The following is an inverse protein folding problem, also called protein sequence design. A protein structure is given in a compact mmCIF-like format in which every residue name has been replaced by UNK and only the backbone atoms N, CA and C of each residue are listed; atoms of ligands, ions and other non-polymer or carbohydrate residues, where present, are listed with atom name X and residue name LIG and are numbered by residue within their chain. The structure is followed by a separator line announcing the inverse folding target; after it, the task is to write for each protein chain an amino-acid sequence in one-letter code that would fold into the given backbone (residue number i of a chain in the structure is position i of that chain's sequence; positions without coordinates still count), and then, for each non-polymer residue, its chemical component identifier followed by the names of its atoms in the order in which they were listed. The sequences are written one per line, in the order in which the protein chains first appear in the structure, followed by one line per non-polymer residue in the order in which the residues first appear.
data_IF_541511201250
#
_entry.id   IF_541511201250
#
_cell.length_a   1.000
_cell.length_b   1.000
_cell.length_c   1.000
_cell.angle_alpha   90.00
_cell.angle_beta   90.00
_cell.angle_gamma   90.00
#
_symmetry.space_group_name_H-M   'P 1'
#
loop_
_entity.id
_entity.type
_entity.pdbx_description
1 polymer ?
#
# COMPACT_ATOMS: atom_id res chain seq x y z
N UNK A 1 0.66 16.03 -3.64
CA UNK A 1 -0.40 14.79 -4.33
C UNK A 1 -0.83 14.55 -3.35
N UNK A 2 -0.84 13.71 -2.43
CA UNK A 2 -2.38 13.33 -0.98
C UNK A 2 -1.42 14.11 0.06
N UNK A 3 -2.57 14.82 0.94
CA UNK A 3 -2.12 15.48 1.74
C UNK A 3 -3.22 14.73 2.72
N UNK A 4 -2.72 14.60 4.21
CA UNK A 4 -3.79 13.79 5.02
C UNK A 4 -3.92 14.97 6.49
N UNK A 5 -4.07 15.61 6.88
CA UNK A 5 -4.23 16.38 7.76
C UNK A 5 -5.11 16.40 9.25
N UNK A 6 -4.53 16.39 10.52
CA UNK A 6 -5.65 15.78 11.56
C UNK A 6 -6.03 15.05 11.53
N UNK A 7 -5.96 13.64 11.00
CA UNK A 7 -7.00 12.68 10.57
C UNK A 7 -7.42 11.92 11.78
N UNK A 8 -8.70 12.02 11.69
CA UNK A 8 -9.80 11.38 13.14
C UNK A 8 -10.43 10.28 12.35
N UNK A 9 -10.35 8.94 12.40
CA UNK A 9 -11.03 7.95 12.23
C UNK A 9 -11.31 6.89 12.69
N UNK A 10 -12.11 5.82 12.34
CA UNK A 10 -12.28 4.68 13.27
C UNK A 10 -13.58 3.87 12.97
N UNK A 11 -13.91 2.91 13.84
CA UNK A 11 -14.95 2.14 13.65
C UNK A 11 -16.56 2.13 14.63
N UNK A 12 -16.95 2.22 13.86
CA UNK A 12 -18.70 2.71 14.58
C UNK A 12 -18.47 4.41 16.03
N UNK A 13 -18.22 3.98 16.93
CA UNK A 13 -17.77 4.82 17.70
C UNK A 13 -16.16 5.01 17.80
N UNK A 14 -15.74 4.00 17.88
CA UNK A 14 -14.45 3.55 18.31
C UNK A 14 -13.35 4.36 17.67
N UNK A 15 -12.71 5.34 18.26
CA UNK A 15 -11.59 6.31 17.21
C UNK A 15 -10.21 5.29 17.26
N UNK A 16 -9.91 5.27 16.35
CA UNK A 16 -8.46 4.77 16.46
C UNK A 16 -7.74 5.33 15.75
N UNK A 17 -7.70 6.78 14.54
CA UNK A 17 -7.09 7.36 14.65
C UNK A 17 -7.32 8.95 15.04
N UNK A 18 -6.19 9.22 15.43
CA UNK A 18 -6.53 10.75 16.81
C UNK A 18 -5.62 11.55 16.30
N UNK A 19 -6.13 12.38 14.87
CA UNK A 19 -4.93 13.69 14.37
C UNK A 19 -3.42 12.71 13.30
N UNK A 20 -3.80 12.12 12.73
CA UNK A 20 -2.89 11.23 11.73
C UNK A 20 -2.46 12.63 11.05
N UNK A 21 -1.43 13.11 10.91
CA UNK A 21 -1.10 14.16 9.38
C UNK A 21 0.10 13.08 8.79
N UNK A 22 0.54 13.14 7.26
CA UNK A 22 0.86 12.94 6.52
C UNK A 22 0.62 12.99 5.28
N UNK A 23 1.76 13.01 4.12
CA UNK A 23 1.93 13.53 2.80
C UNK A 23 2.33 12.41 1.99
N UNK A 24 2.30 12.50 0.68
CA UNK A 24 2.97 11.33 -0.17
C UNK A 24 2.92 12.30 -1.75
N UNK A 25 4.19 12.88 -1.96
CA UNK A 25 5.06 13.35 -3.28
C UNK A 25 4.56 12.69 -4.10
N UNK A 26 4.62 13.15 -5.45
CA UNK A 26 4.63 12.56 -6.85
C UNK A 26 5.61 11.75 -6.82
N UNK A 27 5.80 10.50 -7.25
CA UNK A 27 6.62 9.23 -7.40
C UNK A 27 7.32 9.23 -6.28
N UNK A 28 7.13 9.52 -5.26
CA UNK A 28 7.47 8.79 -3.61
C UNK A 28 6.64 7.66 -3.37
N UNK A 29 7.72 7.13 -2.49
CA UNK A 29 7.22 5.81 -1.51
C UNK A 29 7.73 6.16 0.07
N UNK A 30 6.35 6.46 0.66
CA UNK A 30 6.12 6.55 1.92
C UNK A 30 5.89 5.51 2.41
N UNK A 31 6.63 4.91 3.46
CA UNK A 31 5.93 4.13 4.40
C UNK A 31 5.29 4.62 5.80
N UNK A 32 4.21 3.83 6.25
CA UNK A 32 3.88 3.94 7.53
C UNK A 32 4.21 2.59 8.36
N UNK A 33 4.93 2.55 9.58
CA UNK A 33 4.77 1.37 10.42
C UNK A 33 4.46 1.99 11.37
N UNK A 34 4.58 1.05 12.53
CA UNK A 34 3.84 0.84 13.55
C UNK A 34 3.24 -0.33 14.11
N UNK A 35 2.81 -0.46 15.61
CA UNK A 35 2.77 -2.36 16.56
C UNK A 35 1.35 -2.08 15.50
N UNK A 36 1.17 -3.45 15.88
CA UNK A 36 -0.82 -3.86 15.61
C UNK A 36 -1.40 -3.17 16.41
N UNK A 37 -2.46 -2.73 15.66
CA UNK A 37 -2.98 -1.77 16.52
C UNK A 37 -3.24 -0.45 16.22
N UNK A 38 -1.60 0.05 15.70
CA UNK A 38 -1.76 1.17 15.77
C UNK A 38 -2.55 2.12 14.89
N UNK A 39 -3.15 1.37 13.70
CA UNK A 39 -4.13 2.31 13.18
C UNK A 39 -3.80 2.34 11.53
N UNK A 40 -2.65 1.45 11.18
CA UNK A 40 -2.23 1.63 9.58
C UNK A 40 -3.47 1.24 8.75
N UNK A 41 -4.14 0.18 8.90
CA UNK A 41 -5.14 -0.06 7.55
C UNK A 41 -6.24 0.56 7.90
N UNK A 42 -6.75 1.07 9.35
CA UNK A 42 -7.75 2.29 9.12
C UNK A 42 -6.92 3.63 8.58
N UNK A 43 -5.82 3.90 8.66
CA UNK A 43 -5.50 4.94 7.69
C UNK A 43 -5.46 5.21 6.48
N UNK A 44 -5.22 3.62 5.87
CA UNK A 44 -5.42 3.33 4.23
C UNK A 44 -7.03 3.16 3.96
N UNK A 45 -7.80 2.58 4.88
CA UNK A 45 -9.52 2.31 4.30
C UNK A 45 -10.10 3.52 4.76
N UNK A 46 -9.46 4.57 5.24
CA UNK A 46 -9.76 6.08 5.48
C UNK A 46 -9.77 6.39 3.77
N UNK A 47 -8.53 7.25 4.06
CA UNK A 47 -8.14 7.47 2.56
C UNK A 47 -8.99 6.98 1.60
N UNK A 48 -8.84 6.13 1.41
CA UNK A 48 -9.78 4.88 0.24
C UNK A 48 -11.37 4.97 0.11
N UNK A 49 -11.56 5.81 1.32
CA UNK A 49 -12.92 6.06 1.31
C UNK A 49 -13.90 4.97 2.14
N UNK A 50 -13.10 3.60 2.67
CA UNK A 50 -13.61 2.14 3.14
C UNK A 50 -14.41 3.28 4.54
N UNK A 51 -14.13 4.23 5.07
CA UNK A 51 -14.34 4.19 6.49
C UNK A 51 -14.45 6.17 6.09
N UNK A 52 -15.56 6.23 6.67
CA UNK A 52 -15.64 8.14 7.03
C UNK A 52 -15.00 8.74 8.20
N UNK A 53 -14.28 9.49 7.89
CA UNK A 53 -12.94 10.54 8.81
C UNK A 53 -14.70 11.15 10.14
N UNK A 54 -13.88 10.84 11.27
CA UNK A 54 -14.37 11.82 12.35
C UNK A 54 -14.71 13.46 12.86
N UNK A 55 -13.17 13.43 11.59
CA UNK A 55 -12.78 15.15 11.39
C UNK A 55 -11.20 15.25 10.47
N UNK A 56 -10.69 16.37 10.04
CA UNK A 56 -9.78 16.20 9.64
C UNK A 56 -9.89 16.53 8.08
N UNK A 57 -8.60 16.30 7.30
CA UNK A 57 -8.93 16.42 5.99
C UNK A 57 -8.08 15.39 5.33
N UNK A 58 -8.58 15.15 3.60
CA UNK A 58 -7.82 14.24 2.65
C UNK A 58 -7.85 14.68 1.61
N UNK A 59 -6.92 15.37 0.69
CA UNK A 59 -6.84 15.30 -0.55
C UNK A 59 -6.11 15.06 -1.34
N UNK A 60 -6.60 14.96 -2.68
CA UNK A 60 -5.77 14.47 -3.62
C UNK A 60 -5.48 15.08 -4.63
N UNK A 61 -4.15 15.95 -5.01
CA UNK A 61 -3.70 17.15 -6.25
C UNK A 61 -5.18 17.85 -6.09
N UNK A 62 -5.54 18.63 -4.54
CA UNK A 62 -6.26 19.33 -4.30
C UNK A 62 -7.54 19.02 -4.14
N UNK A 63 -7.98 17.77 -4.73
CA UNK A 63 -9.50 17.74 -4.81
C UNK A 63 -9.84 16.57 -3.10
N UNK A 64 -10.66 17.07 -2.58
CA UNK A 64 -11.43 16.51 -1.58
C UNK A 64 -11.68 15.41 -1.51
N UNK A 65 -11.27 14.15 -1.11
CA UNK A 65 -11.76 12.66 -1.07
C UNK A 65 -12.59 12.50 0.35
N UNK A 66 -12.97 13.44 1.24
CA UNK A 66 -13.37 13.09 2.04
C UNK A 66 -15.35 13.07 1.59
N UNK A 67 -16.13 11.75 2.21
CA UNK A 67 -17.35 11.91 1.81
C UNK A 67 -17.30 11.43 0.42
N UNK A 68 -16.17 11.02 -0.74
CA UNK A 68 -16.35 9.94 -2.12
C UNK A 68 -16.21 8.73 -1.49
N UNK A 69 -16.89 7.86 -2.47
CA UNK A 69 -17.03 6.41 -2.34
C UNK A 69 -15.46 5.68 -2.92
N UNK A 70 -15.17 4.66 -2.42
CA UNK A 70 -13.89 4.19 -3.54
C UNK A 70 -14.04 3.98 -4.72
N UNK A 71 -15.13 3.78 -5.27
CA UNK A 71 -15.08 3.74 -6.67
C UNK A 71 -14.81 5.17 -7.60
N UNK A 72 -14.84 6.01 -6.36
CA UNK A 72 -14.95 7.32 -7.17
C UNK A 72 -13.88 8.18 -7.14
N UNK A 73 -12.48 7.61 -5.93
CA UNK A 73 -11.65 7.71 -5.37
C UNK A 73 -10.72 6.77 -6.28
N UNK A 74 -11.07 5.53 -6.64
CA UNK A 74 -10.69 4.74 -8.02
C UNK A 74 -10.28 5.68 -9.12
N UNK A 75 -11.46 6.63 -9.45
CA UNK A 75 -11.42 7.10 -10.44
C UNK A 75 -10.75 8.43 -10.55
N UNK A 76 -10.51 8.92 -9.24
CA UNK A 76 -9.52 9.96 -9.29
C UNK A 76 -7.93 9.39 -9.65
N UNK A 77 -7.44 8.71 -9.73
CA UNK A 77 -5.61 7.84 -9.32
C UNK A 77 -5.52 7.25 -8.59
N UNK A 78 -6.51 6.95 -7.57
CA UNK A 78 -5.89 6.19 -6.76
C UNK A 78 -6.01 4.84 -6.39
N UNK A 79 -5.15 3.65 -6.47
CA UNK A 79 -5.59 2.38 -6.33
C UNK A 79 -5.22 1.68 -5.02
N UNK A 80 -5.87 0.73 -4.92
CA UNK A 80 -5.64 -0.09 -3.10
C UNK A 80 -5.30 -1.64 -3.43
N UNK A 81 -4.84 -1.90 -2.93
CA UNK A 81 -4.37 -3.41 -2.89
C UNK A 81 -4.35 -3.68 -0.76
N UNK A 82 -5.42 -4.61 -1.07
CA UNK A 82 -5.63 -4.84 0.80
C UNK A 82 -4.59 -6.20 1.24
N UNK A 83 -4.88 -6.20 2.06
CA UNK A 83 -3.69 -7.38 3.10
C UNK A 83 -3.85 -8.96 2.66
N UNK A 84 -5.28 -9.29 2.34
CA UNK A 84 -5.45 -10.57 1.87
C UNK A 84 -5.53 -10.56 0.66
N UNK A 85 -4.97 -9.56 -0.70
CA UNK A 85 -5.27 -9.13 -1.98
C UNK A 85 -6.37 -9.11 -2.86
N UNK A 86 -7.59 -9.65 -1.92
CA UNK A 86 -8.93 -9.55 -2.41
C UNK A 86 -9.11 -9.76 -3.53
N UNK A 87 -8.42 -10.83 -3.98
CA UNK A 87 -8.60 -11.84 -5.56
C UNK A 87 -9.82 -12.76 -5.02
N UNK A 88 -10.15 -12.72 -6.65
CA UNK A 88 -11.31 -13.92 -7.14
C UNK A 88 -10.69 -15.26 -7.23
N UNK A 89 -10.76 -15.95 -5.87
CA UNK A 89 -9.97 -17.01 -6.35
C UNK A 89 -10.01 -18.52 -7.54
N UNK A 90 -11.46 -18.64 -7.63
CA UNK A 90 -11.57 -19.36 -8.86
C UNK A 90 -12.12 -18.92 -10.29
N UNK A 91 -11.66 -17.50 -10.21
CA UNK A 91 -11.62 -16.58 -11.54
C UNK A 91 -10.57 -16.76 -11.67
N UNK A 92 -9.49 -16.56 -13.52
CA UNK A 92 -8.55 -16.48 -14.24
C UNK A 92 -7.88 -15.92 -13.29
N UNK A 93 -6.36 -15.73 -14.21
CA UNK A 93 -5.68 -14.29 -13.61
C UNK A 93 -6.27 -13.33 -14.64
N UNK A 94 -7.19 -13.63 -15.86
CA UNK A 94 -7.29 -12.76 -16.73
C UNK A 94 -8.64 -11.94 -16.42
N UNK A 95 -9.44 -12.68 -15.93
CA UNK A 95 -10.93 -12.64 -15.48
C UNK A 95 -10.50 -11.16 -13.97
N UNK A 96 -9.74 -12.10 -13.21
CA UNK A 96 -9.12 -11.03 -12.28
C UNK A 96 -8.84 -9.49 -12.88
N UNK A 97 -7.72 -9.45 -13.43
CA UNK A 97 -7.01 -8.50 -14.10
C UNK A 97 -8.56 -7.25 -14.77
N UNK A 98 -9.40 -8.47 -15.83
CA UNK A 98 -10.58 -7.39 -16.51
C UNK A 98 -11.62 -6.73 -15.12
N UNK A 99 -12.17 -7.35 -14.05
CA UNK A 99 -12.86 -6.78 -13.12
C UNK A 99 -11.64 -5.36 -12.69
N UNK A 100 -10.27 -5.13 -12.76
CA UNK A 100 -9.50 -4.43 -12.35
C UNK A 100 -10.06 -3.37 -13.08
N UNK A 101 -10.08 -3.32 -14.69
CA UNK A 101 -10.17 -2.03 -15.09
C UNK A 101 -11.62 -2.02 -15.28
N UNK A 102 -13.10 -2.31 -14.49
CA UNK A 102 -14.62 -2.44 -14.63
C UNK A 102 -14.64 -0.96 -14.77
N UNK A 103 -13.63 0.12 -14.07
CA UNK A 103 -13.98 1.85 -14.42
C UNK A 103 -13.57 2.40 -15.30
N UNK A 104 -12.93 1.63 -16.71
CA UNK A 104 -12.02 2.41 -17.97
C UNK A 104 -14.09 2.86 -18.49
N UNK A 105 -13.56 3.52 -19.30
CA UNK A 105 -15.00 3.96 -20.21
C UNK A 105 -14.79 2.74 -21.82
N UNK A 106 -14.05 2.30 -22.20
CA UNK A 106 -14.31 1.73 -23.27
C UNK A 106 -13.59 0.48 -23.10
N UNK A 107 -13.80 -0.77 -24.02
CA UNK A 107 -13.11 -1.96 -24.26
C UNK A 107 -11.97 -1.90 -25.00
N UNK A 108 -11.49 -0.84 -25.63
CA UNK A 108 -10.26 -0.54 -26.33
C UNK A 108 -8.84 -0.11 -25.29
N UNK A 109 -9.95 0.58 -24.50
CA UNK A 109 -9.05 0.94 -23.39
C UNK A 109 -8.44 0.19 -22.36
N UNK A 110 -9.62 -0.20 -21.71
CA UNK A 110 -9.15 -2.31 -21.42
C UNK A 110 -8.26 -2.64 -21.91
N UNK A 111 -8.61 -3.23 -22.88
CA UNK A 111 -7.57 -4.35 -23.71
C UNK A 111 -6.03 -3.00 -23.67
N UNK A 112 -5.87 -2.04 -24.15
CA UNK A 112 -4.85 -1.33 -23.55
C UNK A 112 -3.88 -1.33 -22.05
N UNK A 113 -4.75 -0.89 -21.82
CA UNK A 113 -4.39 -0.93 -20.03
C UNK A 113 -3.83 -3.08 -19.65
N UNK A 114 -4.56 -3.90 -19.77
CA UNK A 114 -4.36 -5.20 -19.77
C UNK A 114 -2.88 -5.20 -20.62
N UNK A 115 -2.66 -4.98 -22.02
CA UNK A 115 -1.57 -5.05 -22.79
C UNK A 115 -0.36 -4.66 -21.69
N UNK A 116 -0.30 -3.24 -21.54
CA UNK A 116 0.29 -3.27 -20.50
C UNK A 116 0.96 -3.46 -19.18
N UNK A 117 -0.22 -4.07 -18.58
CA UNK A 117 -0.30 -4.88 -17.42
C UNK A 117 0.64 -6.32 -17.53
N UNK A 118 0.33 -6.63 -18.79
CA UNK A 118 1.00 -8.08 -19.11
C UNK A 118 2.18 -8.08 -19.76
N UNK A 119 2.44 -6.60 -20.11
CA UNK A 119 3.84 -6.22 -20.23
C UNK A 119 4.86 -5.92 -19.25
N UNK A 120 4.61 -5.51 -17.85
CA UNK A 120 5.14 -5.67 -16.59
C UNK A 120 4.98 -6.99 -15.74
N UNK A 121 4.06 -7.77 -16.06
CA UNK A 121 3.89 -8.67 -15.32
C UNK A 121 3.79 -10.24 -16.19
N UNK A 122 4.92 -10.78 -16.86
CA UNK A 122 5.16 -11.54 -17.67
C UNK A 122 4.83 -12.72 -17.39
N UNK A 123 4.56 -13.19 -16.36
CA UNK A 123 4.43 -14.60 -16.00
C UNK A 123 3.32 -14.93 -15.41
N UNK A 124 2.38 -13.49 -15.19
CA UNK A 124 0.88 -13.49 -15.54
C UNK A 124 0.23 -13.71 -16.77
N UNK A 125 0.56 -13.38 -17.48
CA UNK A 125 0.60 -13.64 -18.96
C UNK A 125 0.52 -14.99 -19.35
N UNK A 126 1.60 -15.57 -18.93
CA UNK A 126 1.66 -17.02 -19.31
C UNK A 126 0.47 -17.59 -19.06
N UNK A 127 0.19 -17.06 -17.52
CA UNK A 127 -0.45 -18.23 -16.61
C UNK A 127 -1.64 -17.46 -16.76
N UNK A 128 -2.82 -16.67 -18.17
CA UNK A 128 -3.93 -15.91 -17.80
C UNK A 128 -4.50 -16.82 -17.87
N UNK A 129 -4.85 -18.16 -18.14
CA UNK A 129 -6.13 -18.92 -17.59
C UNK A 129 -5.91 -20.25 -16.75
N UNK A 130 -5.29 -19.59 -15.93
CA UNK A 130 -4.74 -20.49 -14.68
C UNK A 130 -5.94 -19.83 -13.83
N UNK A 131 -6.24 -20.14 -13.01
CA UNK A 131 -7.63 -19.84 -12.06
C UNK A 131 -6.51 -19.49 -10.75
N UNK A 132 -6.73 -18.51 -9.90
CA UNK A 132 -6.06 -17.65 -9.13
C UNK A 132 -5.67 -17.97 -7.72
N UNK A 133 -6.56 -19.09 -7.57
CA UNK A 133 -6.05 -19.90 -6.60
C UNK A 133 -4.70 -21.11 -6.10
N UNK A 134 -4.72 -21.28 -8.04
CA UNK A 134 -4.07 -22.00 -8.09
C UNK A 134 -2.08 -21.70 -8.38
N UNK A 135 -2.26 -20.03 -7.89
CA UNK A 135 -1.12 -19.80 -8.23
C UNK A 135 -0.07 -20.04 -6.94
N UNK A 136 0.68 -19.58 -6.92
CA UNK A 136 1.63 -19.30 -5.94
C UNK A 136 1.35 -18.13 -5.10
N UNK A 137 2.12 -17.75 -3.70
CA UNK A 137 1.61 -16.54 -3.01
C UNK A 137 2.30 -15.34 -3.69
N UNK A 138 3.62 -15.70 -3.54
CA UNK A 138 4.07 -14.49 -4.59
C UNK A 138 3.60 -13.93 -6.21
N UNK A 139 2.69 -15.05 -6.71
CA UNK A 139 2.08 -15.04 -7.66
C UNK A 139 0.23 -14.33 -7.61
N UNK A 140 0.26 -14.75 -6.67
CA UNK A 140 -1.12 -14.02 -5.96
C UNK A 140 -0.96 -12.05 -5.52
N UNK A 141 0.13 -12.29 -5.10
CA UNK A 141 0.21 -10.70 -4.60
C UNK A 141 0.65 -10.60 -6.04
N UNK A 142 1.45 -10.77 -7.03
CA UNK A 142 1.81 -9.90 -8.37
C UNK A 142 0.23 -9.69 -8.89
N UNK A 143 -0.97 -10.62 -8.91
CA UNK A 143 -2.03 -10.34 -9.56
C UNK A 143 -2.73 -9.53 -8.75
N UNK A 144 -2.68 -9.12 -7.67
CA UNK A 144 -3.33 -8.45 -5.95
C UNK A 144 -2.94 -7.06 -7.22
N UNK A 145 -1.61 -6.53 -7.28
CA UNK A 145 -0.61 -5.42 -7.81
C UNK A 145 -0.87 -5.32 -8.89
N UNK A 146 -1.35 -6.16 -9.89
CA UNK A 146 -1.38 -6.17 -11.35
C UNK A 146 -2.85 -5.61 -11.75
N UNK A 147 -3.90 -6.31 -11.02
CA UNK A 147 -5.00 -5.68 -10.97
C UNK A 147 -5.70 -4.48 -10.67
N UNK A 148 -4.44 -4.04 -9.77
CA UNK A 148 -4.90 -2.31 -9.12
C UNK A 148 -4.50 -1.21 -10.18
N UNK A 149 -3.31 -2.45 -11.16
CA UNK A 149 -2.78 -0.93 -12.00
C UNK A 149 -3.55 -1.18 -13.21
N UNK A 150 -4.40 -1.52 -13.85
CA UNK A 150 -5.26 -1.82 -15.00
C UNK A 150 -5.81 -0.31 -14.91
N UNK A 151 -6.15 0.24 -13.61
CA UNK A 151 -6.49 1.92 -13.71
C UNK A 151 -5.78 3.32 -13.90
N UNK A 152 -4.73 2.40 -14.39
CA UNK A 152 -3.48 3.27 -14.06
C UNK A 152 -3.64 4.41 -12.96
N UNK A 153 -3.49 3.92 -11.67
CA UNK A 153 -3.44 4.96 -10.48
C UNK A 153 -2.32 5.98 -10.89
N UNK A 154 -2.25 6.47 -9.91
CA UNK A 154 -1.38 7.99 -9.90
C UNK A 154 -0.73 7.40 -8.21
N UNK A 155 -1.44 7.08 -7.46
CA UNK A 155 -1.18 6.66 -5.93
C UNK A 155 -1.97 5.40 -5.64
N UNK A 156 -0.30 4.32 -5.44
CA UNK A 156 -1.09 3.14 -4.93
C UNK A 156 -0.94 2.92 -3.32
N UNK A 157 -2.14 2.44 -2.64
CA UNK A 157 -2.07 2.36 -1.58
C UNK A 157 -1.91 0.83 -1.17
N UNK A 158 -1.22 0.66 -0.78
CA UNK A 158 -0.63 -1.13 0.05
C UNK A 158 -0.74 -1.38 1.55
N UNK A 159 -1.44 -2.21 1.94
CA UNK A 159 -1.48 -2.73 3.27
C UNK A 159 -0.99 -3.52 3.33
N UNK A 160 0.27 -3.86 4.00
CA UNK A 160 1.30 -5.44 4.36
C UNK A 160 0.85 -5.98 3.07
N UNK A 161 1.77 -5.70 2.09
CA UNK A 161 2.19 -6.14 0.64
C UNK A 161 2.85 -7.55 0.90
N UNK A 162 4.07 -7.96 1.98
CA UNK A 162 4.69 -8.72 2.39
C UNK A 162 4.08 -9.29 3.43
N UNK A 163 2.36 -9.54 4.00
CA UNK A 163 1.93 -10.40 4.64
C UNK A 163 2.24 -11.78 4.27
N UNK A 164 1.75 -13.05 5.56
CA UNK A 164 1.75 -14.06 4.74
C UNK A 164 2.94 -14.53 3.79
N UNK A 165 3.75 -13.85 3.26
CA UNK A 165 4.37 -14.49 2.20
C UNK A 165 5.88 -15.44 2.32
N UNK A 166 6.55 -16.59 2.11
CA UNK A 166 7.51 -16.56 2.35
C UNK A 166 8.66 -15.84 2.08
N UNK A 167 9.80 -15.85 2.83
CA UNK A 167 11.56 -15.07 2.64
C UNK A 167 11.59 -14.69 0.85
N UNK A 168 11.60 -15.78 0.05
CA UNK A 168 11.83 -15.55 -0.97
C UNK A 168 10.85 -14.69 -1.93
N UNK A 169 9.53 -14.39 -1.33
CA UNK A 169 8.97 -13.91 -2.52
C UNK A 169 8.12 -12.22 -1.72
N UNK A 170 9.02 -12.30 -1.10
CA UNK A 170 9.30 -10.84 -0.63
C UNK A 170 9.96 -10.31 -1.21
N UNK A 171 11.46 -10.40 -1.32
CA UNK A 171 11.77 -10.27 -2.01
C UNK A 171 11.53 -9.15 -3.68
N UNK A 172 10.45 -10.47 -4.22
CA UNK A 172 10.52 -10.20 -5.61
C UNK A 172 9.03 -9.13 -5.52
N UNK A 173 8.32 -8.99 -4.66
CA UNK A 173 6.86 -7.83 -4.38
C UNK A 173 8.04 -6.69 -4.40
N UNK A 174 9.08 -6.35 -3.07
CA UNK A 174 9.79 -5.56 -3.15
C UNK A 174 10.53 -4.51 -4.58
N UNK A 175 11.04 -5.77 -5.70
CA UNK A 175 11.35 -5.45 -6.82
C UNK A 175 10.58 -4.52 -7.41
N UNK A 176 9.26 -5.30 -7.32
CA UNK A 176 7.91 -5.31 -8.01
C UNK A 176 7.56 -3.88 -7.87
N UNK A 177 7.65 -3.42 -6.31
CA UNK A 177 7.12 -1.98 -6.10
C UNK A 177 8.19 -1.38 -6.13
N UNK A 178 9.06 -1.42 -6.49
CA UNK A 178 10.25 -0.18 -6.75
C UNK A 178 10.45 -0.42 -8.19
N UNK A 179 10.10 -0.94 -8.83
CA UNK A 179 10.14 -0.85 -9.96
C UNK A 179 9.07 -0.33 -10.79
N UNK A 180 7.99 -0.25 -10.47
CA UNK A 180 6.80 0.45 -10.53
C UNK A 180 7.14 2.23 -10.40
N UNK A 181 7.33 1.72 -8.94
CA UNK A 181 8.02 3.78 -8.17
C UNK A 181 8.85 4.33 -9.59
N UNK A 182 10.25 3.55 -9.67
CA UNK A 182 10.29 4.11 -10.83
C UNK A 182 9.97 4.71 -12.11
N UNK A 183 8.64 4.09 -12.47
CA UNK A 183 7.89 4.51 -14.07
C UNK A 183 7.32 5.79 -13.40
N UNK A 184 7.36 6.28 -12.24
CA UNK A 184 6.86 7.76 -11.71
C UNK A 184 5.56 7.38 -10.66
N UNK A 185 5.13 5.75 -10.31
CA UNK A 185 3.86 5.95 -9.57
C UNK A 185 4.24 6.21 -7.94
N UNK A 186 3.53 6.72 -7.31
CA UNK A 186 3.04 7.00 -5.89
C UNK A 186 2.77 6.21 -5.53
N UNK A 187 3.92 5.68 -4.58
CA UNK A 187 2.88 4.61 -3.40
C UNK A 187 2.97 5.38 -1.62
N UNK A 188 1.93 4.52 -0.74
CA UNK A 188 1.59 4.80 0.33
C UNK A 188 1.74 3.43 0.98
N UNK A 189 2.57 2.63 1.61
CA UNK A 189 2.77 1.58 2.10
C UNK A 189 2.72 1.17 3.62
N UNK A 190 1.82 0.43 4.26
CA UNK A 190 1.86 0.30 5.58
C UNK A 190 2.39 -0.89 6.08
N UNK A 191 3.35 -1.09 6.68
CA UNK A 191 3.78 -2.33 7.13
C UNK A 191 4.70 -2.60 8.19
N UNK A 192 4.47 -4.01 8.73
CA UNK A 192 4.89 -4.80 9.50
C UNK A 192 6.40 -4.80 9.77
N UNK A 193 6.84 -5.06 8.75
CA UNK A 193 8.37 -5.37 8.22
C UNK A 193 8.96 -4.05 8.32
N UNK A 194 9.93 -3.67 9.51
CA UNK A 194 10.56 -2.20 8.89
C UNK A 194 11.15 -2.44 8.44
N UNK A 195 12.45 -3.49 8.41
CA UNK A 195 13.55 -3.36 7.34
C UNK A 195 13.32 -3.42 5.98
N UNK A 196 12.41 -4.13 5.24
CA UNK A 196 11.56 -4.05 3.96
C UNK A 196 11.56 -2.80 3.43
N UNK A 197 10.53 -1.43 4.38
CA UNK A 197 10.06 -0.63 4.28
C UNK A 197 10.81 0.51 4.17
N UNK A 198 12.05 0.17 5.25
CA UNK A 198 13.20 1.22 5.42
C UNK A 198 14.15 1.19 4.14
N UNK A 199 14.17 -0.21 3.60
CA UNK A 199 15.36 -0.29 2.22
C UNK A 199 14.52 0.65 0.94
N UNK A 200 13.07 0.90 0.71
CA UNK A 200 12.98 1.09 0.02
C UNK A 200 11.71 2.57 -0.27
N UNK A 201 11.58 3.05 0.83
CA UNK A 201 10.56 4.62 1.45
C UNK A 201 11.96 5.25 1.21
N UNK A 202 11.18 6.75 0.83
CA UNK A 202 11.95 7.87 0.46
C UNK A 202 11.54 8.81 2.18
N UNK A 203 10.80 8.68 2.65
CA UNK A 203 9.91 9.07 3.59
C UNK A 203 9.18 7.94 4.71
N UNK A 204 9.53 8.36 6.33
CA UNK A 204 8.61 7.23 7.17
C UNK A 204 7.81 7.78 8.29
N UNK A 205 6.97 7.23 8.15
CA UNK A 205 6.53 8.01 9.46
C UNK A 205 5.80 6.49 10.40
N UNK A 206 5.86 6.92 11.69
CA UNK A 206 5.90 6.14 12.65
C UNK A 206 4.25 6.47 13.08
N UNK A 207 3.42 5.23 13.59
CA UNK A 207 2.35 5.31 13.93
C UNK A 207 2.32 4.98 15.61
N UNK A 208 1.80 5.44 16.29
CA UNK A 208 1.98 4.49 17.41
C UNK A 208 0.51 5.27 18.16
N UNK A 209 -0.21 3.98 18.76
CA UNK A 209 -1.83 4.28 19.38
C UNK A 209 -2.71 5.60 18.61
N UNK A 210 -2.70 5.49 17.04
CA UNK A 210 -3.17 6.55 16.88
C UNK A 210 -2.71 7.39 16.31
N UNK A 211 -1.62 8.15 16.71
CA UNK A 211 -1.14 9.30 16.55
C UNK A 211 0.54 9.02 15.63
N UNK A 212 1.19 10.30 15.39
CA UNK A 212 2.22 10.35 14.59
C UNK A 212 3.17 10.30 16.14
N UNK A 213 4.11 9.36 15.79
CA UNK A 213 5.12 9.43 16.56
C UNK A 213 6.65 9.64 16.42
N UNK A 214 6.74 9.52 14.74
CA UNK A 214 7.73 10.13 13.96
C UNK A 214 7.39 10.33 12.35
N UNK A 215 8.35 11.18 12.30
CA UNK A 215 7.84 11.65 10.64
C UNK A 215 9.60 11.86 10.02
N UNK A 216 9.81 11.33 9.01
CA UNK A 216 11.67 11.45 8.60
C UNK A 216 11.91 10.73 7.74
N UNK A 217 13.32 10.80 7.21
CA UNK A 217 13.80 9.70 6.48
C UNK A 217 14.20 8.27 7.05
N UNK A 218 14.37 7.28 6.12
CA UNK A 218 14.44 5.91 6.79
C UNK A 218 15.89 6.04 7.48
N UNK A 219 17.23 7.17 7.29
CA UNK A 219 18.37 7.61 7.89
C UNK A 219 18.21 7.79 9.31
N UNK A 220 17.52 9.25 9.50
CA UNK A 220 16.02 9.55 10.25
C UNK A 220 16.31 9.16 11.73
N UNK A 221 15.41 7.95 10.97
CA UNK A 221 14.69 7.11 11.85
C UNK A 221 15.52 5.97 12.66
N UNK A 222 16.24 5.58 11.97
CA UNK A 222 17.68 4.49 12.20
C UNK A 222 18.49 5.50 12.92
N UNK A 223 18.73 6.48 13.30
CA UNK A 223 19.53 7.56 14.31
C UNK A 223 18.52 7.70 15.23
N UNK A 224 17.36 7.76 16.36
CA UNK A 224 16.44 7.50 16.46
C UNK A 224 16.37 6.16 17.92
N UNK A 225 16.88 6.79 18.87
CA UNK A 225 17.39 5.71 19.86
C UNK A 225 15.78 5.05 20.28
N UNK A 226 15.07 5.80 20.68
CA UNK A 226 13.58 4.85 20.78
C UNK A 226 12.93 4.04 20.53
N UNK A 227 13.20 5.02 18.96
CA UNK A 227 12.30 3.88 18.05
C UNK A 227 13.01 2.69 17.54
N UNK A 228 14.12 3.15 17.30
CA UNK A 228 15.19 1.65 17.41
C UNK A 228 15.11 0.89 17.76
N UNK A 229 14.92 1.10 19.37
CA UNK A 229 14.62 -0.07 20.31
C UNK A 229 13.11 -0.93 20.40
N UNK A 230 12.51 -0.08 19.84
CA UNK A 230 10.94 -0.34 19.79
C UNK A 230 10.65 -1.31 18.75
N UNK A 231 11.51 -0.62 17.48
CA UNK A 231 11.00 -1.37 16.14
C UNK A 231 12.09 -2.16 15.05
N UNK A 232 13.28 -1.98 15.81
CA UNK A 232 14.55 -2.67 15.27
C UNK A 232 15.33 -3.43 15.76
N UNK A 233 14.76 -3.93 16.94
CA UNK A 233 15.71 -4.16 18.23
C UNK A 233 17.21 -4.13 18.57
N UNK A 234 17.41 -4.22 19.69
CA UNK A 234 18.47 -4.11 19.95
C UNK A 234 19.86 -4.88 19.69
N UNK A 235 20.40 -4.55 18.94
CA UNK A 235 21.57 -5.16 17.98
C UNK A 235 22.72 -5.08 19.03
N UNK A 236 23.02 -4.42 19.95
CA UNK A 236 24.25 -4.16 20.80
C UNK A 236 24.45 -4.98 22.25
N UNK A 237 23.05 -6.14 22.28
CA UNK A 237 23.42 -6.85 23.86
C UNK A 237 24.15 -8.32 23.51
N UNK A 238 24.97 -8.71 22.47
CA UNK A 238 25.76 -9.74 22.16
C UNK A 238 26.77 -9.82 21.66
N UNK A 239 27.75 -8.95 23.17
CA UNK A 239 29.28 -8.85 23.08
C UNK A 239 29.46 -8.40 24.47
N UNK A 240 29.66 -9.77 25.49
CA UNK A 240 30.01 -9.28 26.39
C UNK A 240 29.63 -10.57 27.45
N UNK A 241 29.85 -11.38 27.64
CA UNK A 241 29.99 -12.62 28.39
C UNK A 241 31.64 -13.18 28.76
N UNK A 242 32.09 -12.89 30.19
CA UNK A 242 33.53 -13.33 29.96
C UNK A 242 33.65 -14.78 29.70
#
# INVERSE_FOLDING_TARGET
MLEVGELRSGYGRLEILQGVTLHVAPGTIVGVIGPNGAGKSTLLKTVFGYLSPFGGRITLEDQSLIGLRPDQILRLGTGFVAQAGGLFADMTVHENLLLGGYGLPSRHELARALDAVYEQFPRLRERRRQAADSLSGGEQRALALARALVMRPKLLLLDEPSAALAPQFIDEVYATIQALNRSGLALLIVEQNVEMILSVAHRVFVLDLGRNAFDGTPAELRQTDRIRRLYLGDRQGESRVP
#
